data_IF_007414464508
#
_entry.id   IF_007414464508
#
_cell.length_a   1.000
_cell.length_b   1.000
_cell.length_c   1.000
_cell.angle_alpha   90.00
_cell.angle_beta   90.00
_cell.angle_gamma   90.00
#
_symmetry.space_group_name_H-M   'P 1'
#
loop_
_entity.id
_entity.type
_entity.pdbx_description
1 polymer ?
#
# COMPACT_ATOMS: atom_id res chain seq x y z
N UNK A 1 16.27 5.05 -12.67
CA UNK A 1 15.18 5.09 -11.35
C UNK A 1 14.32 6.55 -10.84
N UNK A 2 13.58 6.72 -11.36
CA UNK A 2 12.96 8.02 -11.22
C UNK A 2 12.74 8.30 -9.91
N UNK A 3 12.83 9.32 -9.57
CA UNK A 3 12.83 10.26 -8.06
C UNK A 3 12.32 9.43 -6.51
N UNK A 4 11.43 8.87 -6.64
CA UNK A 4 10.59 8.69 -5.76
C UNK A 4 9.10 8.78 -6.39
N UNK A 5 8.99 9.48 -7.97
CA UNK A 5 7.41 9.09 -7.80
C UNK A 5 6.44 8.17 -7.76
N UNK A 6 5.16 8.91 -7.47
CA UNK A 6 3.80 7.85 -7.75
C UNK A 6 3.45 7.28 -9.25
N UNK A 7 3.46 6.54 -9.28
CA UNK A 7 3.20 6.05 -11.29
C UNK A 7 2.10 5.46 -11.29
N UNK A 8 1.13 4.61 -10.16
CA UNK A 8 -0.01 4.48 -9.87
C UNK A 8 -0.71 4.29 -8.72
N UNK A 9 -1.88 5.54 -8.80
CA UNK A 9 -2.61 5.38 -7.44
C UNK A 9 -4.53 5.28 -7.70
N UNK A 10 -4.58 4.25 -6.98
CA UNK A 10 -6.33 4.42 -6.97
C UNK A 10 -6.82 3.93 -5.30
N UNK A 11 -7.90 4.50 -5.09
CA UNK A 11 -9.14 4.32 -4.17
C UNK A 11 -10.15 4.15 -4.47
N UNK A 12 -10.72 2.85 -4.09
CA UNK A 12 -11.89 2.46 -4.13
C UNK A 12 -12.58 1.84 -2.73
N UNK A 13 -13.87 1.94 -2.15
CA UNK A 13 -14.45 1.02 -1.15
C UNK A 13 -14.74 -0.83 -1.56
N UNK A 14 -13.86 -1.08 -0.71
CA UNK A 14 -14.09 -2.19 -1.11
C UNK A 14 -15.28 -3.35 -0.66
N UNK A 15 -16.42 -2.48 0.17
CA UNK A 15 -17.43 -3.08 0.71
C UNK A 15 -17.35 -4.59 1.50
N UNK A 16 -16.44 -4.30 2.65
CA UNK A 16 -16.46 -5.25 3.47
C UNK A 16 -15.07 -6.84 2.35
N UNK A 17 -15.15 -6.08 1.04
CA UNK A 17 -14.54 -7.47 -0.12
C UNK A 17 -13.37 -7.18 -0.25
N UNK A 18 -12.48 -6.80 1.14
CA UNK A 18 -10.85 -6.83 0.71
C UNK A 18 -10.38 -7.85 -0.18
N UNK A 19 -10.57 -9.35 0.05
CA UNK A 19 -9.91 -9.77 -0.81
C UNK A 19 -9.79 -9.64 -2.32
N UNK A 20 -11.33 -9.23 -3.00
CA UNK A 20 -11.56 -9.45 -4.03
C UNK A 20 -11.05 -7.90 -4.97
N UNK A 21 -11.01 -6.87 -3.70
CA UNK A 21 -10.34 -5.71 -3.77
C UNK A 21 -9.08 -5.61 -4.52
N UNK A 22 -8.41 -6.36 -3.77
CA UNK A 22 -6.81 -6.88 -3.68
C UNK A 22 -6.44 -7.21 -5.02
N UNK A 23 -7.10 -8.29 -5.59
CA UNK A 23 -6.83 -9.13 -6.26
C UNK A 23 -7.17 -8.15 -8.12
N UNK A 24 -8.04 -7.38 -7.82
CA UNK A 24 -8.17 -6.63 -9.08
C UNK A 24 -7.15 -5.66 -9.19
N UNK A 25 -6.78 -5.05 -8.05
CA UNK A 25 -6.17 -3.83 -7.96
C UNK A 25 -4.43 -4.17 -8.48
N UNK A 26 -4.28 -5.54 -8.34
CA UNK A 26 -2.97 -6.42 -8.50
C UNK A 26 -3.08 -6.50 -9.69
N UNK A 27 -4.13 -6.94 -10.19
CA UNK A 27 -4.26 -7.11 -11.84
C UNK A 27 -4.52 -6.07 -12.93
N UNK A 28 -4.38 -4.79 -12.20
CA UNK A 28 -4.67 -3.51 -12.67
C UNK A 28 -3.36 -2.94 -12.67
N UNK A 29 -2.44 -2.92 -11.45
CA UNK A 29 -0.92 -2.86 -11.33
C UNK A 29 -0.26 -3.46 -12.39
N UNK A 30 -0.41 -4.80 -12.66
CA UNK A 30 0.62 -5.45 -13.60
C UNK A 30 0.22 -4.83 -15.12
N UNK A 31 -1.16 -4.42 -15.43
CA UNK A 31 -1.45 -4.52 -16.67
C UNK A 31 -1.37 -2.60 -17.18
N UNK A 32 -1.24 -1.81 -16.00
CA UNK A 32 -1.31 -0.18 -16.38
C UNK A 32 0.11 0.04 -15.57
N UNK A 33 0.81 -0.55 -14.84
CA UNK A 33 1.99 -0.28 -14.17
C UNK A 33 3.15 -1.29 -14.25
N UNK A 34 2.96 -1.94 -14.75
CA UNK A 34 4.32 -3.48 -15.46
C UNK A 34 4.52 -4.01 -13.85
N UNK A 35 3.78 -4.10 -12.66
CA UNK A 35 3.92 -4.67 -11.91
C UNK A 35 4.36 -6.41 -12.34
N UNK A 36 4.90 -6.97 -12.14
CA UNK A 36 6.05 -7.92 -12.38
C UNK A 36 5.81 -9.22 -11.05
N UNK A 37 5.57 -10.00 -10.99
CA UNK A 37 5.45 -10.87 -10.09
C UNK A 37 6.36 -11.58 -9.59
N UNK A 38 7.00 -11.95 -8.42
CA UNK A 38 8.34 -12.18 -8.03
C UNK A 38 9.44 -11.55 -8.37
N UNK A 39 9.15 -10.28 -9.06
CA UNK A 39 10.53 -9.07 -9.49
C UNK A 39 10.02 -8.01 -8.17
N UNK A 40 8.77 -7.19 -8.34
CA UNK A 40 8.91 -6.58 -7.55
C UNK A 40 8.59 -6.96 -6.19
N UNK A 41 8.31 -5.88 -5.14
CA UNK A 41 8.27 -6.24 -3.39
C UNK A 41 6.97 -5.31 -3.24
N UNK A 42 6.23 -6.20 -3.04
CA UNK A 42 4.46 -5.64 -2.07
C UNK A 42 4.67 -5.35 -0.30
N UNK A 43 4.30 -4.56 -0.41
CA UNK A 43 3.97 -4.38 0.99
C UNK A 43 2.38 -3.60 1.51
N UNK A 44 1.99 -4.49 2.33
CA UNK A 44 0.66 -3.89 2.66
C UNK A 44 0.49 -3.60 4.03
N UNK A 45 -0.62 -2.84 4.52
CA UNK A 45 -0.97 -1.66 5.26
C UNK A 45 -2.35 -2.07 5.88
N UNK A 46 -2.89 -1.99 6.93
CA UNK A 46 -4.14 -1.68 7.65
C UNK A 46 -4.72 -3.07 7.89
N UNK A 47 -5.51 -2.83 8.45
CA UNK A 47 -6.25 -4.06 9.01
C UNK A 47 -6.50 -5.48 8.66
N UNK A 48 -6.73 -5.58 6.81
CA UNK A 48 -6.62 -6.56 6.47
C UNK A 48 -5.29 -7.20 5.71
N UNK A 49 -4.07 -5.92 5.81
CA UNK A 49 -2.78 -7.40 5.42
C UNK A 49 -2.48 -8.48 6.02
N UNK A 50 -2.55 -8.15 7.72
CA UNK A 50 -2.16 -9.77 8.32
C UNK A 50 -2.87 -11.09 7.52
N UNK A 51 -4.08 -10.71 6.67
CA UNK A 51 -4.74 -11.89 6.14
C UNK A 51 -4.41 -12.29 4.77
N UNK A 52 -3.82 -10.91 4.15
CA UNK A 52 -4.05 -11.15 2.39
C UNK A 52 -2.68 -11.24 2.51
N UNK A 53 -1.65 -10.74 3.05
CA UNK A 53 -0.28 -10.50 2.56
C UNK A 53 0.45 -11.57 2.38
N UNK A 54 0.29 -12.67 3.00
CA UNK A 54 1.11 -14.51 2.95
C UNK A 54 0.53 -14.72 1.12
N UNK A 55 -0.89 -14.53 1.02
CA UNK A 55 -1.65 -15.02 -0.01
C UNK A 55 -0.78 -14.44 -1.52
N UNK A 56 -0.04 -13.23 -1.37
CA UNK A 56 0.53 -12.80 -2.74
C UNK A 56 1.83 -12.80 -2.20
N UNK A 57 2.69 -13.29 -1.08
CA UNK A 57 3.97 -13.19 -0.95
C UNK A 57 4.26 -11.99 -0.91
N UNK A 58 3.31 -11.01 -0.11
CA UNK A 58 3.56 -9.70 0.01
C UNK A 58 3.97 -9.44 2.21
N UNK A 59 4.73 -8.25 1.99
CA UNK A 59 4.81 -8.17 3.36
C UNK A 59 3.89 -7.38 3.90
N UNK A 60 3.62 -7.64 5.45
CA UNK A 60 2.51 -6.39 6.28
C UNK A 60 4.32 -5.70 7.05
N UNK A 61 2.96 -4.46 6.90
CA UNK A 61 3.57 -3.29 7.63
C UNK A 61 2.62 -2.44 8.44
N UNK A 62 3.17 -2.17 9.72
CA UNK A 62 2.07 -1.57 10.63
C UNK A 62 1.68 -0.37 10.13
N UNK A 63 0.54 0.38 10.05
CA UNK A 63 0.00 1.44 9.48
C UNK A 63 0.89 2.48 10.21
N UNK A 64 0.87 2.65 11.75
CA UNK A 64 1.72 3.98 12.38
C UNK A 64 3.17 3.89 12.11
N UNK A 65 3.75 3.11 11.62
CA UNK A 65 4.97 2.86 11.07
C UNK A 65 5.03 3.54 9.90
N UNK A 66 4.23 2.88 8.51
CA UNK A 66 4.16 3.47 7.65
C UNK A 66 4.06 5.61 7.11
N UNK A 67 3.02 5.25 8.25
CA UNK A 67 2.79 6.67 8.76
C UNK A 67 3.74 7.63 9.00
N UNK A 68 4.29 6.78 10.13
CA UNK A 68 5.96 7.78 10.42
C UNK A 68 6.56 7.82 9.42
N UNK A 69 6.88 6.67 9.02
CA UNK A 69 7.98 6.92 8.38
C UNK A 69 7.53 7.84 6.97
N UNK A 70 6.79 8.11 6.16
CA UNK A 70 5.75 8.84 5.10
C UNK A 70 6.13 10.43 5.50
N UNK A 71 5.89 10.69 6.80
CA UNK A 71 5.25 12.21 7.48
C UNK A 71 7.34 12.45 7.56
N UNK A 72 8.08 12.08 8.21
CA UNK A 72 9.57 11.87 8.52
C UNK A 72 10.48 12.21 6.97
N UNK A 73 9.83 11.92 6.07
CA UNK A 73 10.61 12.06 4.82
C UNK A 73 10.01 13.01 4.25
N UNK A 74 8.52 13.24 3.72
CA UNK A 74 7.90 14.41 3.20
C UNK A 74 7.74 15.27 3.81
N UNK A 75 7.61 15.67 5.75
CA UNK A 75 7.29 16.80 6.37
C UNK A 75 8.37 16.83 7.82
N UNK A 76 9.47 16.70 7.24
CA UNK A 76 10.73 16.75 8.86
C UNK A 76 10.44 17.43 9.59
N UNK A 77 10.09 18.82 10.03
CA UNK A 77 9.36 19.61 10.72
C UNK A 77 8.31 19.40 11.30
N UNK A 78 7.38 18.10 11.07
CA UNK A 78 6.17 17.43 11.81
C UNK A 78 6.62 17.18 13.09
N UNK A 79 6.17 16.96 13.68
CA UNK A 79 6.13 16.51 15.41
C UNK A 79 5.19 15.81 16.01
N UNK A 80 3.88 15.73 15.29
CA UNK A 80 2.18 15.41 15.53
C UNK A 80 1.83 15.04 14.29
N UNK A 81 1.27 13.85 14.04
CA UNK A 81 0.24 13.38 12.74
C UNK A 81 -1.04 12.87 13.72
N UNK A 82 -1.96 13.02 13.01
CA UNK A 82 -3.17 12.89 13.25
C UNK A 82 -3.95 12.13 11.95
N UNK A 83 -3.91 10.57 11.61
CA UNK A 83 -4.21 9.78 11.22
C UNK A 83 -5.74 9.63 11.29
N UNK A 84 -6.60 9.91 10.64
CA UNK A 84 -8.54 9.93 10.74
C UNK A 84 -9.06 9.01 9.93
N UNK A 85 -9.25 7.85 10.14
CA UNK A 85 -9.97 6.64 8.70
C UNK A 85 -11.36 6.80 8.83
N UNK A 86 -11.66 5.86 7.91
CA UNK A 86 -13.47 6.71 7.75
C UNK A 86 -14.16 5.15 8.41
#
# INVERSE_FOLDING_TARGET
>A
MEDGKVTWQDYQRHNTRQAEKVVEFLGRMEAEAGLTPSQDRIFFTGSGAGFLAPLVGAKQIQEVVAVAACVEREHPDVRFVSEIGG
#
